data_IF_935026990011
#
_entry.id   IF_935026990011
#
_cell.length_a   1.000
_cell.length_b   1.000
_cell.length_c   1.000
_cell.angle_alpha   90.00
_cell.angle_beta   90.00
_cell.angle_gamma   90.00
#
_symmetry.space_group_name_H-M   'P 1'
#
loop_
_entity.id
_entity.type
_entity.pdbx_description
1 polymer ?
#
# COMPACT_ATOMS: atom_id res chain seq x y z
N UNK A 1 14.13 -9.65 21.14
CA UNK A 1 13.66 -8.35 19.76
C UNK A 1 13.54 -9.29 18.67
N UNK A 2 12.29 -9.28 18.12
CA UNK A 2 12.26 -9.36 17.22
C UNK A 2 12.27 -8.51 16.15
N UNK A 3 12.92 -8.96 14.83
CA UNK A 3 13.62 -8.69 13.98
C UNK A 3 11.97 -8.37 12.85
N UNK A 4 11.45 -7.63 12.22
CA UNK A 4 11.08 -7.27 11.72
C UNK A 4 11.31 -7.76 10.29
N UNK A 5 11.43 -8.78 9.76
CA UNK A 5 11.66 -8.81 8.19
C UNK A 5 10.79 -8.09 7.31
N UNK A 6 11.68 -7.08 6.88
CA UNK A 6 10.81 -5.85 5.80
C UNK A 6 11.23 -6.38 4.47
N UNK A 7 10.09 -7.06 3.65
CA UNK A 7 10.88 -7.51 2.07
C UNK A 7 10.03 -6.60 1.49
N UNK A 8 9.34 -5.40 1.64
CA UNK A 8 8.65 -4.66 0.39
C UNK A 8 8.55 -3.11 1.25
N UNK A 9 9.11 -2.04 0.44
CA UNK A 9 9.20 -0.54 0.57
C UNK A 9 8.10 -0.07 0.13
N UNK A 10 7.39 0.99 0.88
CA UNK A 10 6.51 1.55 -0.35
C UNK A 10 7.11 3.27 -0.31
N UNK A 11 6.50 3.99 -1.07
CA UNK A 11 6.58 5.50 -0.95
C UNK A 11 5.50 6.19 -2.08
N UNK A 12 5.28 7.21 -1.90
CA UNK A 12 4.20 7.95 -2.38
C UNK A 12 5.27 8.73 -3.88
N UNK A 13 4.94 9.03 -5.03
CA UNK A 13 6.32 9.69 -5.98
C UNK A 13 4.76 10.45 -6.98
N UNK A 14 4.01 11.39 -6.68
CA UNK A 14 3.51 11.90 -7.19
C UNK A 14 1.84 11.57 -6.90
N UNK A 15 1.24 11.18 -8.49
CA UNK A 15 -0.07 10.72 -8.36
C UNK A 15 0.34 8.99 -7.96
N UNK A 16 1.46 8.34 -8.08
CA UNK A 16 1.79 7.12 -7.96
C UNK A 16 2.52 6.41 -7.23
N UNK A 17 1.74 5.42 -6.34
CA UNK A 17 2.70 4.36 -5.28
C UNK A 17 3.53 3.36 -5.73
N UNK A 18 4.59 3.66 -5.07
CA UNK A 18 5.83 2.83 -5.62
C UNK A 18 5.87 1.89 -4.90
N UNK A 19 5.93 1.05 -5.07
CA UNK A 19 6.10 -1.09 -4.19
C UNK A 19 7.44 -1.35 -4.91
N UNK A 20 8.46 -1.43 -3.52
CA UNK A 20 9.86 -1.63 -4.42
C UNK A 20 9.69 -3.43 -3.69
N UNK A 21 10.60 -4.47 -3.97
CA UNK A 21 11.38 -5.10 -3.43
C UNK A 21 12.51 -5.64 -3.31
N UNK A 22 12.57 -5.49 -1.98
CA UNK A 22 13.81 -4.91 -1.13
C UNK A 22 14.20 -6.41 -0.56
N UNK A 23 13.49 -7.27 -0.07
CA UNK A 23 14.19 -9.04 0.24
C UNK A 23 15.01 -9.34 -1.27
N UNK A 24 15.53 -10.44 -1.20
CA UNK A 24 16.29 -11.31 -1.86
C UNK A 24 15.43 -12.46 -2.26
N UNK A 25 13.83 -12.43 -2.14
CA UNK A 25 13.33 -13.64 -2.72
C UNK A 25 11.94 -12.86 -3.71
N UNK A 26 11.92 -13.71 -4.78
CA UNK A 26 10.68 -13.54 -5.73
C UNK A 26 9.13 -13.33 -4.72
N UNK A 27 8.57 -12.27 -5.18
CA UNK A 27 7.47 -11.72 -4.53
C UNK A 27 6.48 -12.20 -5.64
N UNK A 28 4.94 -12.59 -5.21
CA UNK A 28 3.85 -12.96 -5.86
C UNK A 28 3.40 -11.34 -5.22
N UNK A 29 2.88 -10.57 -5.39
CA UNK A 29 2.09 -9.40 -4.78
C UNK A 29 0.40 -9.69 -5.51
N UNK A 30 -0.59 -9.89 -4.38
CA UNK A 30 -1.98 -9.94 -4.47
C UNK A 30 -2.99 -9.40 -4.77
N UNK A 31 -2.83 -8.27 -3.08
CA UNK A 31 -3.65 -7.51 -3.48
C UNK A 31 -2.83 -5.96 -2.41
N UNK A 32 -3.60 -4.93 -3.09
CA UNK A 32 -2.81 -3.99 -1.73
C UNK A 32 -4.06 -3.24 -1.10
N UNK A 33 -3.71 -2.82 0.14
CA UNK A 33 -5.10 -2.12 0.79
C UNK A 33 -4.39 -0.49 1.28
N UNK A 34 -4.92 0.32 0.43
CA UNK A 34 -4.67 1.98 0.32
C UNK A 34 -5.64 2.57 1.63
N UNK A 35 -4.61 3.00 2.39
CA UNK A 35 -5.90 3.96 3.70
C UNK A 35 -5.24 5.21 3.28
N UNK A 36 -6.38 5.98 3.03
CA UNK A 36 -6.38 7.44 3.11
C UNK A 36 -7.66 8.18 3.55
N UNK A 37 -6.83 9.44 3.60
CA UNK A 37 -7.67 10.77 4.66
C UNK A 37 -8.45 11.17 2.97
N UNK A 38 -10.01 11.40 3.39
CA UNK A 38 -10.72 12.10 2.69
C UNK A 38 -11.76 13.49 3.30
N UNK A 39 -11.41 14.39 3.05
CA UNK A 39 -12.26 15.94 3.66
C UNK A 39 -13.90 15.30 3.66
N UNK A 40 -14.51 15.19 4.04
CA UNK A 40 -16.32 15.14 3.40
C UNK A 40 -16.75 16.43 4.37
N UNK A 41 -18.07 16.75 3.21
CA UNK A 41 -18.62 17.75 4.00
C UNK A 41 -19.69 17.47 4.29
N UNK A 42 -19.93 18.08 5.86
CA UNK A 42 -21.30 17.50 6.46
C UNK A 42 -22.45 18.56 6.49
N UNK A 43 -23.32 18.27 5.24
CA UNK A 43 -24.17 19.37 4.61
C UNK A 43 -25.12 19.77 5.57
N UNK A 44 -25.62 19.00 6.43
CA UNK A 44 -26.41 19.83 7.69
C UNK A 44 -25.41 20.61 8.95
N UNK A 45 -24.43 20.71 9.06
CA UNK A 45 -23.56 21.42 10.14
C UNK A 45 -22.90 22.12 9.50
N UNK A 46 -22.30 22.32 7.96
CA UNK A 46 -21.11 23.15 7.17
C UNK A 46 -19.92 22.97 7.63
N UNK A 47 -19.79 21.92 8.52
CA UNK A 47 -18.46 21.27 9.09
C UNK A 47 -18.12 20.72 8.04
N UNK A 48 -16.30 20.82 7.73
CA UNK A 48 -15.33 19.69 7.42
C UNK A 48 -15.14 18.48 8.47
N UNK A 49 -15.02 17.53 7.91
CA UNK A 49 -14.85 16.53 8.91
C UNK A 49 -13.91 15.29 8.36
N UNK A 50 -12.34 14.71 8.81
CA UNK A 50 -11.48 13.73 8.41
C UNK A 50 -12.30 12.50 8.40
N UNK A 51 -12.42 11.78 6.99
CA UNK A 51 -12.63 10.07 7.07
C UNK A 51 -11.68 9.50 6.93
N UNK A 52 -11.21 8.46 7.80
CA UNK A 52 -10.05 7.32 6.76
C UNK A 52 -10.92 6.38 5.90
N UNK A 53 -10.52 6.38 4.79
CA UNK A 53 -11.20 5.42 3.83
C UNK A 53 -9.97 3.96 3.50
N UNK A 54 -10.70 3.04 3.08
CA UNK A 54 -9.12 2.01 2.54
C UNK A 54 -9.94 1.01 1.34
N UNK A 55 -9.15 1.50 0.49
CA UNK A 55 -9.34 1.18 -0.90
C UNK A 55 -8.55 -0.39 -1.34
N UNK A 56 -9.12 -1.58 -1.50
CA UNK A 56 -8.16 -2.69 -1.84
C UNK A 56 -8.35 -2.36 -3.36
N UNK A 57 -6.78 -2.96 -4.45
CA UNK A 57 -6.29 -3.66 -5.41
C UNK A 57 -5.71 -4.28 -5.70
N UNK A 58 -6.06 -5.47 -6.29
CA UNK A 58 -5.96 -6.66 -6.84
C UNK A 58 -4.92 -6.41 -7.94
N UNK A 59 -3.42 -7.20 -7.68
CA UNK A 59 -2.10 -6.35 -8.74
C UNK A 59 -1.69 -7.71 -9.38
N UNK A 60 -2.00 -9.11 -8.96
CA UNK A 60 -1.69 -10.21 -9.10
C UNK A 60 -0.37 -9.99 -10.01
N UNK A 61 0.73 -10.06 -9.75
CA UNK A 61 2.02 -9.53 -9.92
C UNK A 61 3.34 -10.23 -9.50
N UNK A 62 4.14 -10.68 -10.35
CA UNK A 62 5.55 -11.12 -9.67
C UNK A 62 6.34 -9.82 -9.85
N UNK A 63 6.66 -9.85 -8.44
CA UNK A 63 8.18 -8.92 -8.01
C UNK A 63 9.59 -9.67 -8.35
N UNK A 64 10.05 -9.16 -9.12
CA UNK A 64 11.49 -9.87 -8.75
C UNK A 64 12.20 -8.94 -7.79
N UNK A 65 13.47 -9.46 -6.80
CA UNK A 65 14.39 -8.81 -6.14
C UNK A 65 15.12 -7.26 -6.72
N UNK A 66 14.85 -6.56 -5.98
CA UNK A 66 15.66 -5.25 -6.44
C UNK A 66 14.18 -4.23 -7.60
N UNK A 67 13.16 -5.16 -8.45
CA UNK A 67 12.17 -4.25 -9.07
C UNK A 67 11.36 -3.82 -8.28
N UNK A 68 10.24 -2.80 -8.96
CA UNK A 68 9.22 -2.17 -8.34
C UNK A 68 7.97 -2.24 -9.13
N UNK A 69 6.80 -2.12 -9.11
CA UNK A 69 5.59 -2.04 -9.01
C UNK A 69 4.79 -0.33 -9.07
N UNK A 70 4.51 0.08 -9.93
CA UNK A 70 3.61 1.58 -9.72
C UNK A 70 2.54 1.74 -10.04
N UNK A 71 1.54 1.90 -8.73
CA UNK A 71 0.19 1.99 -8.80
C UNK A 71 -0.05 3.28 -9.11
N UNK A 72 -1.22 3.89 -9.85
CA UNK A 72 -1.49 5.15 -10.10
C UNK A 72 -2.64 5.40 -8.65
N UNK A 73 -2.24 6.12 -8.49
CA UNK A 73 -3.39 6.76 -7.14
C UNK A 73 -4.19 8.00 -7.74
N UNK A 74 -5.20 7.84 -7.42
CA UNK A 74 -6.38 9.18 -7.72
C UNK A 74 -6.90 9.90 -6.57
N UNK A 75 -5.85 9.13 -5.00
CA UNK A 75 -6.19 10.16 -4.04
C UNK A 75 -4.96 10.74 -3.83
N UNK A 76 -4.79 11.95 -2.62
CA UNK A 76 -3.90 12.91 -2.68
C UNK A 76 -3.39 12.55 -1.26
N UNK A 77 -3.56 12.06 -0.15
CA UNK A 77 -2.92 11.84 0.67
C UNK A 77 -3.35 10.06 1.51
N UNK A 78 -2.10 9.82 1.39
CA UNK A 78 -2.09 8.12 1.74
C UNK A 78 -1.51 8.35 2.97
N UNK A 79 -2.03 7.15 3.58
CA UNK A 79 -1.63 6.86 4.97
C UNK A 79 -0.71 5.97 5.71
N UNK A 80 -1.46 5.16 4.87
CA UNK A 80 -0.58 3.90 4.98
C UNK A 80 -1.22 2.80 4.09
N UNK A 81 -0.46 1.49 3.68
CA UNK A 81 -0.39 0.67 2.53
C UNK A 81 -0.21 -0.61 3.37
N UNK A 82 -1.19 -1.45 2.91
CA UNK A 82 -0.95 -2.83 3.44
C UNK A 82 -1.09 -3.94 2.69
N UNK A 83 0.59 -4.50 2.19
CA UNK A 83 0.75 -5.11 0.73
C UNK A 83 0.21 -6.80 1.35
N UNK A 84 -0.92 -7.79 0.60
CA UNK A 84 -1.14 -8.47 0.64
C UNK A 84 0.26 -9.17 -0.47
N UNK A 85 1.25 -10.31 -0.20
CA UNK A 85 1.84 -10.88 -1.26
C UNK A 85 2.33 -12.29 -0.39
N UNK A 86 3.03 -13.45 -1.36
CA UNK A 86 3.08 -14.35 -1.38
C UNK A 86 4.66 -14.39 -1.38
N UNK A 87 5.41 -15.20 -0.70
CA UNK A 87 7.01 -15.91 -1.21
C UNK A 87 6.53 -17.50 -1.09
N UNK A 88 7.00 -18.31 -2.07
CA UNK A 88 6.59 -19.67 -1.94
C UNK A 88 5.30 -20.30 -1.83
N UNK A 89 5.05 -20.64 -0.80
CA UNK A 89 3.66 -21.32 -0.44
C UNK A 89 3.38 -20.59 0.68
N UNK A 90 3.73 -19.50 1.35
CA UNK A 90 3.51 -18.36 2.24
C UNK A 90 3.00 -17.49 1.88
N UNK A 91 1.56 -16.85 2.31
CA UNK A 91 1.02 -15.69 2.17
C UNK A 91 0.94 -14.92 3.72
N UNK A 92 1.64 -13.91 3.00
CA UNK A 92 2.48 -12.26 4.47
C UNK A 92 1.38 -11.46 3.96
N UNK A 93 1.54 -10.78 5.36
CA UNK A 93 1.06 -9.42 4.80
C UNK A 93 2.12 -8.23 6.04
N UNK A 94 2.16 -7.24 4.75
CA UNK A 94 3.35 -6.13 5.50
C UNK A 94 2.40 -4.60 5.55
N UNK A 95 2.24 -3.98 6.63
CA UNK A 95 1.72 -2.49 6.63
C UNK A 95 3.01 -1.58 6.83
N UNK A 96 2.50 -0.88 5.73
CA UNK A 96 3.48 0.62 5.72
C UNK A 96 3.28 1.36 5.89
N UNK A 97 3.46 2.61 6.82
CA UNK A 97 3.09 3.98 6.46
C UNK A 97 4.35 4.60 6.17
N UNK A 98 3.22 5.71 5.57
CA UNK A 98 3.81 6.37 3.96
C UNK A 98 3.84 8.34 4.61
#
# INVERSE_FOLDING_TARGET
MSVRNVYLQAKVEGDKLIISNISNEKILLKSILIKYYITAENPVEEKQFRRTVSEEKKIDSWLNPGNNIQIPLTIPEVKEVSVIFSIGLTTLRQDIEL
#
